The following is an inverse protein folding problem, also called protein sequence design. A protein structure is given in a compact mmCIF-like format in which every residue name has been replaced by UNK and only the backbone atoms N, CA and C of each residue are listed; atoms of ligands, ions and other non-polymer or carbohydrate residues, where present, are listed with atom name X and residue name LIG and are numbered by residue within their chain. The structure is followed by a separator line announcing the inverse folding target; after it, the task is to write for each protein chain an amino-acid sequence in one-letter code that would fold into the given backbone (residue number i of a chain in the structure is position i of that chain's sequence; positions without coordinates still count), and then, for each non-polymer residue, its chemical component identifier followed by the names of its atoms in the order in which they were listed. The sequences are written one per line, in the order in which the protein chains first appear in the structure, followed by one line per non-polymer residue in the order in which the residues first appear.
data_IF_995062039389
#
_entry.id   IF_995062039389
#
_cell.length_a   1.000
_cell.length_b   1.000
_cell.length_c   1.000
_cell.angle_alpha   90.00
_cell.angle_beta   90.00
_cell.angle_gamma   90.00
#
_symmetry.space_group_name_H-M   'P 1'
#
loop_
_entity.id
_entity.type
_entity.pdbx_description
1 polymer ?
#
# COMPACT_ATOMS: atom_id res chain seq x y z
N UNK A 1 -18.15 -3.05 -1.92
CA UNK A 1 -16.75 -3.73 -2.24
C UNK A 1 -15.67 -2.70 -1.48
N UNK A 2 -14.77 -3.36 -1.07
CA UNK A 2 -13.61 -2.81 -0.34
C UNK A 2 -12.42 -3.26 -1.00
N UNK A 3 -11.19 -2.63 -0.68
CA UNK A 3 -10.01 -2.67 -1.12
C UNK A 3 -8.96 -2.68 0.29
N UNK A 4 -8.48 -3.75 0.35
CA UNK A 4 -7.35 -3.95 1.54
C UNK A 4 -6.01 -4.16 0.93
N UNK A 5 -5.53 -2.99 1.33
CA UNK A 5 -3.48 -2.89 1.03
C UNK A 5 -2.51 -3.54 2.25
N UNK A 6 -2.57 -5.26 1.53
CA UNK A 6 -1.40 -5.83 2.66
C UNK A 6 -0.42 -5.25 2.66
N UNK A 7 0.63 -5.47 3.42
CA UNK A 7 1.97 -5.46 3.22
C UNK A 7 2.78 -6.34 3.96
N UNK A 8 4.04 -6.38 3.44
CA UNK A 8 4.64 -7.45 4.57
C UNK A 8 6.33 -6.72 5.45
N UNK A 9 7.10 -6.02 3.93
CA UNK A 9 8.22 -5.44 4.16
C UNK A 9 8.71 -4.87 3.02
N UNK A 10 9.28 -3.37 3.49
CA UNK A 10 9.65 -2.13 3.18
C UNK A 10 11.39 -2.17 2.82
N UNK A 11 11.50 -1.33 1.59
CA UNK A 11 12.67 -1.26 0.93
C UNK A 11 13.20 0.08 1.71
N UNK A 12 14.71 0.68 1.70
CA UNK A 12 14.92 2.17 2.18
C UNK A 12 14.69 3.00 1.85
N UNK A 13 13.47 2.75 0.48
CA UNK A 13 12.60 3.68 -0.16
C UNK A 13 11.45 4.41 0.37
N UNK A 14 10.86 3.05 1.54
CA UNK A 14 9.37 2.94 1.60
C UNK A 14 8.62 2.24 0.68
N UNK A 15 9.21 1.61 -0.28
CA UNK A 15 8.24 1.10 -1.45
C UNK A 15 8.63 -0.71 -0.32
N UNK A 16 7.10 -1.06 -0.99
CA UNK A 16 7.04 -2.78 -0.18
C UNK A 16 7.52 -2.92 -1.48
N UNK A 17 8.45 -4.64 -0.58
CA UNK A 17 9.36 -5.44 -1.18
C UNK A 17 8.93 -6.51 -2.17
N UNK A 18 7.72 -7.11 -2.13
CA UNK A 18 6.86 -8.08 -2.77
C UNK A 18 5.87 -7.63 -3.45
N UNK A 19 5.66 -6.30 -3.20
CA UNK A 19 4.34 -5.75 -4.04
C UNK A 19 4.57 -4.32 -4.48
N UNK A 20 4.24 -4.20 -6.15
CA UNK A 20 4.54 -3.13 -6.75
C UNK A 20 2.74 -2.21 -6.49
N UNK A 21 3.39 -1.77 -5.61
CA UNK A 21 1.87 -0.61 -5.30
C UNK A 21 1.43 0.48 -6.17
N UNK A 22 2.17 0.70 -6.72
CA UNK A 22 1.44 1.96 -7.97
C UNK A 22 1.35 1.03 -9.06
N UNK A 23 1.37 -0.19 -9.29
CA UNK A 23 0.67 -0.70 -10.53
C UNK A 23 -0.43 -1.27 -9.86
N UNK A 24 -0.80 -1.56 -8.59
CA UNK A 24 -1.82 -2.06 -7.69
C UNK A 24 -2.87 -0.94 -7.75
N UNK A 25 -2.35 -0.02 -7.65
CA UNK A 25 -3.37 1.06 -7.34
C UNK A 25 -4.03 1.70 -8.85
N UNK A 26 -2.53 1.89 -9.92
CA UNK A 26 -3.56 1.74 -11.27
C UNK A 26 -4.89 0.65 -11.62
N UNK A 27 -4.98 -0.71 -11.29
CA UNK A 27 -5.34 -1.41 -11.64
C UNK A 27 -6.71 -1.59 -10.56
N UNK A 28 -6.63 -0.83 -9.22
CA UNK A 28 -7.99 -0.40 -8.84
C UNK A 28 -8.57 0.80 -9.25
N UNK A 29 -8.07 1.68 -9.66
CA UNK A 29 -8.39 3.29 -10.33
C UNK A 29 -8.91 2.65 -12.02
N UNK A 30 -8.07 1.78 -12.49
CA UNK A 30 -9.06 1.49 -13.81
C UNK A 30 -10.13 0.61 -13.93
N UNK A 31 -10.32 -0.43 -12.56
CA UNK A 31 -12.00 -0.79 -12.04
C UNK A 31 -12.71 -0.06 -11.83
N UNK A 32 -12.49 1.26 -11.68
CA UNK A 32 -13.55 2.58 -11.48
C UNK A 32 -13.67 2.32 -9.62
N UNK A 33 -13.06 2.14 -8.45
CA UNK A 33 -13.26 1.59 -7.70
C UNK A 33 -12.69 3.45 -6.96
N UNK A 34 -13.75 3.90 -5.89
CA UNK A 34 -13.64 5.35 -5.09
C UNK A 34 -13.54 5.16 -4.10
N UNK A 35 -13.81 4.08 -3.42
CA UNK A 35 -13.96 3.35 -2.27
C UNK A 35 -12.84 3.75 -1.25
N UNK A 36 -12.76 3.58 0.25
CA UNK A 36 -12.04 3.73 0.67
C UNK A 36 -11.01 1.93 0.99
N UNK A 37 -9.61 2.27 1.07
CA UNK A 37 -8.23 0.97 0.88
C UNK A 37 -7.97 0.83 2.66
N UNK A 38 -8.55 -0.12 3.03
CA UNK A 38 -8.09 -0.69 4.34
C UNK A 38 -6.65 -0.78 4.61
N UNK A 39 -5.65 -0.48 5.02
CA UNK A 39 -4.28 -0.84 5.58
C UNK A 39 -4.20 -2.14 6.45
N UNK A 40 -3.44 -2.95 5.83
CA UNK A 40 -3.15 -4.29 6.77
C UNK A 40 -1.23 -4.37 6.49
N UNK A 41 -0.64 -4.79 7.95
CA UNK A 41 0.84 -4.80 7.77
C UNK A 41 0.78 -6.48 8.38
N UNK A 42 1.57 -7.18 7.77
CA UNK A 42 1.58 -9.13 8.28
C UNK A 42 2.85 -9.21 8.38
N UNK A 43 3.97 -8.10 8.28
CA UNK A 43 5.43 -8.21 7.89
C UNK A 43 5.57 -8.22 9.27
N UNK A 44 6.70 -8.95 10.02
CA UNK A 44 7.37 -8.83 11.33
C UNK A 44 9.02 -8.30 11.66
N UNK A 45 9.49 -7.28 10.57
CA UNK A 45 10.46 -6.52 10.94
C UNK A 45 9.76 -5.29 11.81
N UNK A 46 8.89 -4.69 11.42
CA UNK A 46 7.95 -2.92 12.21
C UNK A 46 7.11 -4.05 13.19
N UNK A 47 7.59 -2.67 14.17
CA UNK A 47 6.16 -3.02 15.23
C UNK A 47 4.55 -2.67 14.17
N UNK A 48 3.45 -3.74 15.04
CA UNK A 48 2.48 -3.11 13.90
C UNK A 48 2.09 -1.89 13.66
N UNK A 49 2.77 -0.69 14.68
CA UNK A 49 1.75 0.50 14.45
C UNK A 49 2.68 1.37 13.20
N UNK A 50 4.20 0.76 13.40
CA UNK A 50 4.89 1.50 12.58
C UNK A 50 4.85 1.27 10.73
N UNK A 51 4.37 -0.30 11.16
CA UNK A 51 3.57 -1.21 9.64
C UNK A 51 2.84 -0.41 9.24
N UNK A 52 2.03 -0.23 9.92
CA UNK A 52 0.38 0.45 9.54
C UNK A 52 0.80 1.78 8.85
N UNK A 53 1.88 2.19 9.99
CA UNK A 53 2.04 3.89 8.95
C UNK A 53 2.93 3.57 7.71
N UNK A 54 3.87 2.97 7.53
CA UNK A 54 4.46 2.48 6.21
C UNK A 54 3.61 2.08 5.39
N UNK A 55 2.42 1.70 5.37
CA UNK A 55 1.61 0.91 4.42
C UNK A 55 0.88 2.63 4.11
N UNK A 56 0.40 3.12 4.55
CA UNK A 56 -0.60 4.13 4.87
C UNK A 56 0.58 5.10 3.93
N UNK A 57 1.87 5.18 4.39
CA UNK A 57 2.98 6.40 3.59
C UNK A 57 3.03 5.90 2.12
N UNK A 58 3.32 4.39 2.26
CA UNK A 58 3.42 3.74 0.65
C UNK A 58 2.28 3.94 -0.06
N UNK A 59 0.91 4.12 0.73
CA UNK A 59 0.13 4.03 -0.39
C UNK A 59 -0.25 5.85 -1.18
N UNK A 60 -0.21 6.83 -0.22
CA UNK A 60 0.24 8.09 -1.05
C UNK A 60 1.16 8.51 -1.75
N UNK A 61 2.51 7.87 -1.19
CA UNK A 61 3.06 8.20 -2.24
C UNK A 61 2.79 7.41 -3.52
N UNK A 62 2.03 6.10 -3.92
CA UNK A 62 2.19 5.68 -5.07
C UNK A 62 0.68 5.95 -5.38
N UNK A 63 -0.19 6.60 -4.77
CA UNK A 63 -1.47 7.49 -5.84
C UNK A 63 -0.93 8.69 -6.27
N UNK A 64 0.31 9.20 -5.43
CA UNK A 64 0.77 10.20 -6.97
C UNK A 64 2.03 10.17 -7.60
N UNK A 65 1.80 8.69 -7.96
CA UNK A 65 2.58 8.14 -9.44
C UNK A 65 1.62 7.82 -10.39
N UNK A 66 0.28 7.23 -9.99
CA UNK A 66 -0.94 7.26 -10.68
C UNK A 66 -1.40 8.20 -11.78
N UNK A 67 -1.43 7.49 -12.98
CA UNK A 67 -2.44 8.70 -14.05
C UNK A 67 -3.79 8.29 -14.11
#
# INVERSE_FOLDING_TARGET
KAVSAKSYDFDDKGNETSIDYTRMLQIVKDAGYTGFIGVEYEGNRLSEEEGLLATKNLLISAAQKVN
#
